data_IF_606221736708
#
_entry.id   IF_606221736708
#
_cell.length_a   1.000
_cell.length_b   1.000
_cell.length_c   1.000
_cell.angle_alpha   90.00
_cell.angle_beta   90.00
_cell.angle_gamma   90.00
#
_symmetry.space_group_name_H-M   'P 1'
#
loop_
_entity.id
_entity.type
_entity.pdbx_description
1 polymer ?
#
# COMPACT_ATOMS: atom_id res chain seq x y z
N UNK A 1 5.44 -63.89 17.30
CA UNK A 1 5.06 -62.90 16.16
C UNK A 1 4.90 -61.57 17.32
N UNK A 2 5.97 -60.86 18.03
CA UNK A 2 5.77 -59.81 18.23
C UNK A 2 5.36 -58.47 17.14
N UNK A 3 4.02 -57.61 17.52
CA UNK A 3 3.68 -56.43 16.08
C UNK A 3 4.03 -55.61 16.38
N UNK A 4 4.82 -54.92 16.73
CA UNK A 4 5.41 -53.24 17.47
C UNK A 4 4.53 -52.10 16.62
N UNK A 5 3.76 -51.83 17.64
CA UNK A 5 3.08 -50.39 16.58
C UNK A 5 3.88 -49.40 16.90
N UNK A 6 4.53 -49.01 15.76
CA UNK A 6 5.69 -47.65 15.82
C UNK A 6 4.39 -46.29 15.61
N UNK A 7 4.08 -45.48 17.01
CA UNK A 7 3.27 -44.66 16.80
C UNK A 7 3.89 -43.55 15.89
N UNK A 8 3.37 -43.12 14.83
CA UNK A 8 4.22 -41.95 13.79
C UNK A 8 3.30 -40.34 14.34
N UNK A 9 4.43 -40.23 15.05
CA UNK A 9 4.30 -38.69 15.63
C UNK A 9 3.98 -37.68 14.42
N UNK A 10 3.07 -37.66 13.56
CA UNK A 10 2.57 -36.29 12.89
C UNK A 10 2.69 -34.99 13.57
N UNK A 11 4.09 -34.63 13.17
CA UNK A 11 3.82 -32.94 13.21
C UNK A 11 3.53 -31.90 12.39
N UNK A 12 1.84 -31.62 12.49
CA UNK A 12 1.69 -30.87 11.70
C UNK A 12 2.22 -29.41 12.03
N UNK A 13 3.09 -29.30 11.04
CA UNK A 13 2.97 -27.66 10.82
C UNK A 13 2.02 -27.00 10.12
N UNK A 14 1.43 -26.36 11.29
CA UNK A 14 0.63 -25.25 10.63
C UNK A 14 1.57 -24.24 10.11
N UNK A 15 1.35 -24.08 8.95
CA UNK A 15 1.83 -23.18 8.49
C UNK A 15 0.83 -21.77 8.42
N UNK A 16 1.17 -21.10 9.20
CA UNK A 16 0.54 -19.63 9.47
C UNK A 16 0.20 -19.19 8.87
N UNK A 17 -1.31 -19.36 7.83
CA UNK A 17 -1.01 -18.27 6.48
C UNK A 17 -1.00 -16.66 7.21
N UNK A 18 -0.40 -16.17 7.33
CA UNK A 18 -0.54 -14.56 7.40
C UNK A 18 -1.84 -14.01 6.75
N UNK A 19 -2.88 -14.37 6.84
CA UNK A 19 -4.01 -13.25 5.76
C UNK A 19 -3.99 -11.70 6.48
N UNK A 20 -3.83 -10.98 5.58
CA UNK A 20 -3.43 -9.66 5.42
C UNK A 20 -5.38 -9.63 5.75
N UNK A 21 -5.81 -8.64 6.93
CA UNK A 21 -7.16 -9.47 7.18
C UNK A 21 -7.74 -7.64 7.51
N UNK A 22 -6.93 -6.77 7.13
CA UNK A 22 -6.92 -5.46 6.99
C UNK A 22 -8.02 -4.91 6.28
N UNK A 23 -8.43 -3.83 6.09
CA UNK A 23 -9.07 -3.71 5.18
C UNK A 23 -8.22 -2.48 4.05
N UNK A 24 -7.95 -2.52 2.80
CA UNK A 24 -7.07 -2.00 1.94
C UNK A 24 -7.71 -1.11 1.04
N UNK A 25 -7.58 0.00 1.26
CA UNK A 25 -7.96 1.08 0.19
C UNK A 25 -7.06 1.42 -0.41
N UNK A 26 -7.14 2.16 -1.78
CA UNK A 26 -6.37 1.95 -3.15
C UNK A 26 -6.58 3.15 -3.98
N UNK A 27 -6.33 4.20 -4.28
CA UNK A 27 -6.03 5.10 -5.12
C UNK A 27 -5.10 5.63 -5.96
N UNK A 28 -5.25 6.08 -6.92
CA UNK A 28 -4.18 6.74 -7.79
C UNK A 28 -3.65 8.46 -7.21
N UNK A 29 -2.24 8.82 -7.51
CA UNK A 29 -2.10 10.52 -7.26
C UNK A 29 -3.12 11.35 -7.87
N UNK A 30 -3.30 11.84 -7.22
CA UNK A 30 -4.67 13.14 -7.58
C UNK A 30 -3.70 13.84 -9.24
N UNK A 31 -4.67 14.78 -9.43
CA UNK A 31 -4.25 14.66 -10.87
C UNK A 31 -2.89 15.55 -11.11
N UNK A 32 -2.15 15.52 -12.23
CA UNK A 32 -1.06 15.81 -12.49
C UNK A 32 -0.97 16.90 -13.78
N UNK A 33 0.18 17.69 -13.74
CA UNK A 33 0.14 18.73 -14.84
C UNK A 33 -0.13 18.39 -16.19
N UNK A 34 -0.55 19.11 -17.35
CA UNK A 34 -0.19 18.38 -18.76
C UNK A 34 1.11 18.16 -19.15
N UNK A 35 1.55 17.55 -20.07
CA UNK A 35 3.13 17.55 -21.08
C UNK A 35 3.79 16.97 -19.78
N UNK A 36 3.78 16.03 -18.85
CA UNK A 36 4.42 15.33 -17.90
C UNK A 36 5.40 16.00 -16.97
N UNK A 37 4.72 17.69 -16.69
CA UNK A 37 5.64 18.42 -15.30
C UNK A 37 5.29 17.68 -14.42
N UNK A 38 6.43 17.70 -13.34
CA UNK A 38 6.69 17.19 -11.98
C UNK A 38 5.52 17.74 -10.97
N UNK A 39 5.04 16.69 -10.28
CA UNK A 39 4.13 17.39 -9.01
C UNK A 39 2.77 16.60 -9.52
N UNK A 40 1.68 18.18 -9.23
CA UNK A 40 0.29 18.24 -8.88
C UNK A 40 -0.18 19.55 -9.79
N UNK A 41 -1.01 19.20 -10.73
CA UNK A 41 -2.08 20.46 -11.06
C UNK A 41 -2.34 21.55 -9.64
N UNK A 42 -2.99 22.62 -10.33
CA UNK A 42 -3.29 23.62 -9.06
C UNK A 42 -4.99 22.37 -8.49
N UNK A 43 -5.87 22.35 -9.58
CA UNK A 43 -6.67 21.37 -9.90
C UNK A 43 -6.36 19.58 -8.61
N UNK A 44 -5.15 19.25 -8.73
CA UNK A 44 -4.95 18.13 -8.30
C UNK A 44 -4.57 18.77 -6.39
N UNK A 45 -3.58 19.71 -6.80
CA UNK A 45 -3.33 20.00 -5.34
C UNK A 45 -4.77 20.36 -4.56
N UNK A 46 -5.48 20.91 -4.97
CA UNK A 46 -7.27 21.34 -4.30
C UNK A 46 -7.50 19.82 -3.74
N UNK A 47 -7.62 19.11 -4.61
CA UNK A 47 -8.15 17.59 -4.71
C UNK A 47 -7.56 17.00 -3.49
N UNK A 48 -6.36 17.06 -3.59
CA UNK A 48 -5.36 16.56 -2.30
C UNK A 48 -5.53 17.36 -0.84
N UNK A 49 -5.39 18.62 -1.29
CA UNK A 49 -5.76 19.29 0.43
C UNK A 49 -7.26 19.07 0.48
N UNK A 50 -8.60 19.34 -0.01
CA UNK A 50 -10.08 19.58 0.18
C UNK A 50 -10.72 18.42 0.05
N UNK A 51 -10.42 17.35 -0.89
CA UNK A 51 -10.91 16.70 -1.21
C UNK A 51 -10.66 14.98 -0.84
N UNK A 52 -9.54 14.82 -0.70
CA UNK A 52 -9.20 12.72 0.03
C UNK A 52 -9.35 13.25 1.31
N UNK A 53 -8.77 14.23 2.14
CA UNK A 53 -8.18 14.26 4.02
C UNK A 53 -10.72 13.55 4.34
N UNK A 54 -11.47 14.77 3.96
CA UNK A 54 -13.00 14.37 4.27
C UNK A 54 -13.11 12.82 4.09
N UNK A 55 -12.82 12.28 3.00
CA UNK A 55 -13.71 11.16 2.21
C UNK A 55 -12.87 9.94 3.65
N UNK A 56 -11.47 9.95 3.76
CA UNK A 56 -10.78 9.18 4.23
C UNK A 56 -10.84 9.68 6.11
N UNK A 57 -11.25 10.12 6.83
CA UNK A 57 -11.42 10.38 8.33
C UNK A 57 -12.30 9.61 8.61
N UNK A 58 -13.51 8.90 8.21
CA UNK A 58 -13.94 7.80 8.77
C UNK A 58 -13.42 6.79 8.55
N UNK A 59 -12.58 6.07 7.63
CA UNK A 59 -12.02 4.95 7.55
C UNK A 59 -10.80 4.38 8.04
N UNK A 60 -10.62 4.21 9.32
CA UNK A 60 -10.04 3.98 10.20
C UNK A 60 -8.39 3.74 10.11
N UNK A 61 -8.06 4.88 9.02
CA UNK A 61 -6.42 4.70 8.36
C UNK A 61 -5.43 4.14 9.54
N UNK A 62 -4.79 3.11 9.20
CA UNK A 62 -3.46 3.56 10.27
C UNK A 62 -2.05 3.22 9.52
N UNK A 63 -2.06 2.92 8.51
CA UNK A 63 -1.15 3.04 7.46
C UNK A 63 -1.57 3.45 5.95
N UNK A 64 -1.04 4.47 5.77
CA UNK A 64 -0.31 5.02 4.42
C UNK A 64 0.74 4.40 3.33
N UNK A 65 0.60 3.86 3.03
CA UNK A 65 1.71 3.37 1.53
C UNK A 65 1.86 4.11 0.48
N UNK A 66 3.15 4.70 -0.19
CA UNK A 66 3.23 5.39 -0.58
C UNK A 66 4.73 5.27 -1.49
N UNK A 67 4.62 5.17 -2.79
CA UNK A 67 6.24 4.92 -3.16
C UNK A 67 7.36 5.72 -2.83
N UNK A 68 8.51 5.72 -2.69
CA UNK A 68 9.50 6.44 -2.49
C UNK A 68 9.89 7.43 -3.47
N UNK A 69 10.00 8.79 -3.40
CA UNK A 69 9.93 9.87 -4.24
C UNK A 69 11.55 9.56 -5.09
N UNK A 70 11.52 9.51 -6.23
CA UNK A 70 12.99 9.67 -7.16
C UNK A 70 12.66 11.19 -7.63
N UNK A 71 13.48 12.41 -7.02
CA UNK A 71 13.56 13.52 -7.58
C UNK A 71 14.12 13.27 -9.20
N UNK A 72 15.14 12.68 -9.47
CA UNK A 72 15.35 12.60 -10.95
C UNK A 72 14.47 12.36 -11.99
N UNK A 73 13.71 11.29 -11.90
CA UNK A 73 12.97 10.80 -12.75
C UNK A 73 11.30 11.38 -12.36
N UNK A 74 11.42 12.41 -11.72
CA UNK A 74 10.17 12.80 -10.62
C UNK A 74 9.19 11.87 -10.79
N UNK A 75 9.51 10.69 -10.18
CA UNK A 75 8.37 9.24 -9.72
C UNK A 75 7.94 9.51 -8.56
N UNK A 76 6.68 9.29 -8.67
CA UNK A 76 5.94 9.04 -7.30
C UNK A 76 6.02 10.28 -6.14
N UNK A 77 6.54 11.62 -6.84
CA UNK A 77 6.63 12.82 -6.30
C UNK A 77 4.83 13.32 -6.01
N UNK A 78 3.90 13.04 -6.83
CA UNK A 78 2.54 13.14 -7.46
C UNK A 78 2.09 12.60 -6.26
N UNK A 79 2.19 11.03 -6.11
CA UNK A 79 1.63 10.55 -4.97
C UNK A 79 1.74 10.76 -3.41
N UNK A 80 3.33 11.19 -3.37
CA UNK A 80 3.77 11.58 -1.82
C UNK A 80 3.01 13.06 -1.94
N UNK A 81 3.00 14.01 -3.01
CA UNK A 81 2.47 15.66 -2.86
C UNK A 81 0.73 15.07 -2.63
N UNK A 82 -0.19 14.05 -2.87
CA UNK A 82 -1.56 13.74 -2.52
C UNK A 82 -1.59 13.00 -1.47
N UNK A 83 -0.53 12.33 -0.62
CA UNK A 83 -0.83 11.83 0.80
C UNK A 83 -0.86 12.85 1.64
N UNK A 84 0.54 13.80 1.55
CA UNK A 84 0.66 14.57 2.66
C UNK A 84 -0.20 15.25 3.46
N UNK A 85 -1.55 15.66 2.69
CA UNK A 85 -2.33 16.41 3.36
C UNK A 85 -3.78 15.28 4.17
N UNK A 86 -3.40 14.27 4.10
CA UNK A 86 -4.35 13.63 4.65
C UNK A 86 -3.95 12.60 5.95
N UNK A 87 -2.29 12.18 5.67
CA UNK A 87 -1.75 11.68 6.23
C UNK A 87 -1.64 12.93 7.80
N UNK A 88 -1.22 14.22 7.44
CA UNK A 88 -1.25 15.17 8.47
C UNK A 88 -2.25 14.98 8.69
N UNK A 89 -3.47 14.90 8.84
CA UNK A 89 -4.83 15.11 9.24
C UNK A 89 -5.34 14.43 10.38
N UNK A 90 -4.74 12.86 10.19
CA UNK A 90 -4.85 11.51 10.72
C UNK A 90 -3.61 11.70 11.61
N UNK A 91 -2.84 12.54 11.88
CA UNK A 91 -1.71 12.58 12.44
C UNK A 91 -0.89 11.39 12.15
N UNK A 92 -0.62 10.71 10.92
CA UNK A 92 0.09 9.56 10.36
C UNK A 92 1.28 10.18 9.29
N UNK A 93 2.31 9.23 9.33
CA UNK A 93 3.38 9.65 8.45
C UNK A 93 3.54 8.50 7.82
N UNK A 94 3.83 8.99 5.97
CA UNK A 94 3.25 7.95 5.30
C UNK A 94 4.37 7.21 4.82
N UNK A 95 4.27 5.92 4.52
CA UNK A 95 5.60 4.77 4.65
C UNK A 95 5.61 5.11 3.19
N UNK A 96 7.12 5.19 3.02
CA UNK A 96 7.77 5.35 1.89
C UNK A 96 9.03 4.68 1.27
N UNK A 97 9.10 3.84 2.41
CA UNK A 97 10.06 2.34 2.36
C UNK A 97 10.39 1.40 0.64
N UNK A 98 9.05 1.37 0.27
CA UNK A 98 9.29 0.54 -0.88
C UNK A 98 9.39 1.06 -2.08
N UNK A 99 10.11 1.31 -3.28
CA UNK A 99 10.99 1.29 -4.09
C UNK A 99 9.48 2.08 -5.34
N UNK A 100 10.17 2.34 -6.24
CA UNK A 100 9.12 3.07 -7.61
C UNK A 100 9.30 3.09 -8.75
N UNK A 101 8.63 2.86 -9.56
CA UNK A 101 9.27 2.61 -11.28
C UNK A 101 9.37 1.38 -11.90
N UNK A 102 10.38 0.64 -12.34
CA UNK A 102 10.59 -0.13 -12.67
C UNK A 102 11.35 -1.33 -11.86
N UNK A 103 11.31 -0.67 -10.82
CA UNK A 103 12.28 -1.47 -9.25
C UNK A 103 10.73 -1.85 -8.35
N UNK A 104 9.93 -0.99 -8.86
CA UNK A 104 8.95 -1.48 -8.06
C UNK A 104 9.03 -2.60 -7.17
N UNK A 105 9.39 -2.91 -6.43
CA UNK A 105 9.38 -4.30 -5.55
C UNK A 105 8.04 -4.06 -5.04
N UNK A 106 6.98 -5.17 -5.25
CA UNK A 106 5.56 -5.31 -5.37
C UNK A 106 5.89 -6.74 -3.88
N UNK A 107 7.13 -7.01 -3.41
CA UNK A 107 7.31 -8.30 -2.60
C UNK A 107 7.29 -6.98 -1.06
N UNK A 108 8.45 -6.33 -1.42
CA UNK A 108 8.34 -5.38 -0.08
C UNK A 108 6.92 -4.44 -0.04
N UNK A 109 6.31 -4.19 -1.03
CA UNK A 109 4.80 -3.93 -0.21
C UNK A 109 3.55 -4.78 0.43
N UNK A 110 3.90 -6.06 -0.33
CA UNK A 110 3.28 -7.14 0.44
C UNK A 110 3.59 -7.66 2.03
N UNK A 111 5.00 -7.21 1.98
CA UNK A 111 5.76 -7.98 3.28
C UNK A 111 5.74 -6.67 3.82
N UNK A 112 5.99 -5.31 4.01
CA UNK A 112 5.02 -4.30 4.70
C UNK A 112 3.72 -4.64 5.41
N UNK A 113 2.57 -4.72 4.38
CA UNK A 113 1.07 -5.22 4.94
C UNK A 113 1.18 -6.35 5.63
N UNK A 114 2.01 -7.38 5.43
CA UNK A 114 2.13 -8.59 6.59
C UNK A 114 2.00 -7.90 7.66
N UNK A 115 2.85 -7.50 7.63
CA UNK A 115 4.32 -6.95 8.96
C UNK A 115 2.72 -6.27 9.65
N UNK A 116 2.36 -5.14 9.02
CA UNK A 116 1.63 -4.05 9.69
C UNK A 116 0.34 -4.82 10.15
N UNK A 117 -0.46 -5.97 9.29
CA UNK A 117 -1.36 -6.98 9.70
C UNK A 117 -1.22 -7.88 10.99
N UNK A 118 -0.32 -8.30 11.56
CA UNK A 118 0.31 -8.88 12.76
C UNK A 118 -0.10 -7.80 13.45
N UNK A 119 0.36 -6.56 13.82
CA UNK A 119 0.23 -5.57 15.00
C UNK A 119 -0.95 -4.66 14.74
N UNK A 120 -2.05 -4.54 13.95
CA UNK A 120 -2.87 -3.50 13.93
C UNK A 120 -3.82 -4.06 13.04
N UNK A 121 -5.08 -3.76 13.46
CA UNK A 121 -6.59 -4.05 12.07
C UNK A 121 -7.11 -3.22 11.53
N UNK A 122 -6.27 -1.83 11.71
CA UNK A 122 -6.52 -0.71 11.54
C UNK A 122 -6.56 -0.60 9.91
N UNK A 123 -7.17 -0.18 8.70
CA UNK A 123 -7.46 0.20 7.78
C UNK A 123 -5.65 0.67 6.84
N UNK A 124 -5.76 0.06 5.85
CA UNK A 124 -4.31 0.30 5.16
C UNK A 124 -4.84 1.39 4.01
N UNK A 125 -3.97 2.68 3.68
CA UNK A 125 -3.82 3.07 2.41
C UNK A 125 -3.27 3.13 1.40
N UNK A 126 -3.07 2.71 0.08
CA UNK A 126 -2.08 2.53 -0.64
C UNK A 126 -2.50 3.63 -1.71
N UNK A 127 -1.55 4.68 -1.96
CA UNK A 127 -1.47 5.64 -2.93
C UNK A 127 0.19 5.28 -4.19
N UNK A 128 -0.76 5.20 -5.56
CA UNK A 128 0.52 4.84 -6.60
C UNK A 128 0.01 5.55 -7.94
N UNK A 129 0.89 5.93 -8.37
CA UNK A 129 1.58 6.37 -9.78
C UNK A 129 0.77 5.18 -10.77
N UNK A 130 -0.80 5.49 -11.47
CA UNK A 130 -1.23 5.06 -12.31
C UNK A 130 -0.48 4.06 -13.25
N UNK A 131 0.41 4.61 -13.98
CA UNK A 131 1.48 3.54 -14.66
C UNK A 131 1.98 2.90 -14.38
N UNK A 132 2.34 2.71 -13.05
CA UNK A 132 2.80 1.01 -12.59
C UNK A 132 1.64 0.73 -11.83
N UNK A 133 0.72 1.18 -11.25
CA UNK A 133 -0.58 0.47 -11.15
C UNK A 133 -0.98 -0.53 -11.44
N UNK A 134 -1.49 -0.13 -12.77
CA UNK A 134 -2.26 -1.09 -13.78
C UNK A 134 -1.75 -2.58 -14.45
N UNK A 135 -0.17 -2.38 -14.29
CA UNK A 135 0.86 -3.51 -14.82
C UNK A 135 1.12 -4.57 -13.40
N UNK A 136 0.59 -4.45 -12.21
CA UNK A 136 1.16 -4.75 -11.31
C UNK A 136 0.30 -5.41 -10.45
N UNK A 137 -0.82 -4.60 -10.63
CA UNK A 137 -2.42 -4.27 -9.22
C UNK A 137 -2.34 -6.02 -8.64
N UNK A 138 -2.23 -6.90 -9.76
CA UNK A 138 -3.14 -8.25 -9.61
C UNK A 138 -1.80 -9.07 -8.42
N UNK A 139 -0.63 -8.85 -8.31
CA UNK A 139 0.41 -9.22 -7.55
C UNK A 139 0.11 -8.79 -6.53
N UNK A 140 -0.68 -8.17 -5.51
CA UNK A 140 -0.87 -7.60 -4.27
C UNK A 140 -2.15 -8.53 -3.91
N UNK A 141 -2.37 -9.39 -4.62
CA UNK A 141 -3.50 -10.68 -4.22
C UNK A 141 -5.26 -9.78 -4.50
N UNK A 142 -5.53 -8.58 -4.65
CA UNK A 142 -6.59 -8.54 -5.18
C UNK A 142 -6.62 -8.83 -6.37
N UNK A 143 -7.24 -9.89 -6.42
CA UNK A 143 -8.03 -9.88 -7.53
C UNK A 143 -9.70 -9.53 -7.69
N UNK A 144 -9.74 -8.76 -8.73
CA UNK A 144 -11.54 -8.55 -8.89
C UNK A 144 -11.49 -9.63 -9.71
N UNK A 145 -12.53 -10.76 -8.69
CA UNK A 145 -13.34 -11.78 -9.46
C UNK A 145 -14.36 -11.05 -10.02
#
# INVERSE_FOLDING_TARGET
>A
MLVALLYTLTLFSSALSITINNTLYLITNAERPSLGRPGLSPLGMRRAQECIPPVFAEFNLGLIVVCTPDIKTNSCIPANTTAAPLAASLGLVPDTSCATGDDADIDCVVDLLRGYAEASTKSILIIWVRAVFDSRIWLIGIGFE
#
